data_IF_920663236366
#
_entry.id   IF_920663236366
#
_cell.length_a   1.000
_cell.length_b   1.000
_cell.length_c   1.000
_cell.angle_alpha   90.00
_cell.angle_beta   90.00
_cell.angle_gamma   90.00
#
_symmetry.space_group_name_H-M   'P 1'
#
loop_
_entity.id
_entity.type
_entity.pdbx_description
1 polymer ?
#
# COMPACT_ATOMS: atom_id res chain seq x y z
N UNK A 1 15.07 -16.86 -7.12
CA UNK A 1 14.31 -15.72 -7.76
C UNK A 1 15.11 -14.69 -7.99
N UNK A 2 15.71 -13.91 -9.04
CA UNK A 2 16.87 -12.95 -9.23
C UNK A 2 16.21 -11.28 -9.04
N UNK A 3 16.91 -10.99 -8.23
CA UNK A 3 16.36 -9.47 -7.76
C UNK A 3 16.99 -8.96 -8.48
N UNK A 4 17.64 -8.78 -9.66
CA UNK A 4 18.10 -7.99 -10.85
C UNK A 4 16.89 -7.60 -11.65
N UNK A 5 16.42 -8.86 -11.88
CA UNK A 5 14.85 -9.04 -13.04
C UNK A 5 14.08 -8.07 -11.93
N UNK A 6 13.76 -7.82 -11.01
CA UNK A 6 12.67 -7.81 -9.90
C UNK A 6 13.13 -5.90 -9.93
N UNK A 7 14.19 -5.45 -10.16
CA UNK A 7 14.64 -4.09 -10.16
C UNK A 7 13.55 -3.39 -11.22
N UNK A 8 14.11 -3.70 -12.77
CA UNK A 8 12.99 -3.31 -13.88
C UNK A 8 11.63 -3.34 -14.24
N UNK A 9 11.04 -3.94 -12.40
CA UNK A 9 9.68 -4.67 -12.68
C UNK A 9 8.98 -2.96 -12.54
N UNK A 10 8.36 -2.54 -13.64
CA UNK A 10 7.68 -1.12 -13.68
C UNK A 10 6.23 -1.36 -12.34
N UNK A 11 5.83 -0.73 -11.53
CA UNK A 11 4.80 -0.80 -10.82
C UNK A 11 3.80 0.52 -11.02
N UNK A 12 2.62 -0.44 -11.35
CA UNK A 12 1.43 1.42 -11.17
C UNK A 12 0.19 0.78 -10.19
N UNK A 13 0.18 1.62 -9.91
CA UNK A 13 -1.16 1.93 -9.00
C UNK A 13 -2.81 1.85 -9.70
N UNK A 14 -3.62 1.81 -9.04
CA UNK A 14 -5.12 2.41 -9.47
C UNK A 14 -5.59 3.44 -8.82
N UNK A 15 -5.16 4.48 -9.32
CA UNK A 15 -5.59 5.86 -8.98
C UNK A 15 -7.34 6.13 -8.77
N UNK A 16 -7.94 5.50 -9.47
CA UNK A 16 -9.32 6.07 -9.35
C UNK A 16 -9.88 4.94 -8.62
N UNK A 17 -10.95 5.22 -7.87
CA UNK A 17 -11.48 4.34 -6.68
C UNK A 17 -12.34 3.38 -7.15
N UNK A 18 -13.02 4.54 -8.55
CA UNK A 18 -13.96 3.36 -9.22
C UNK A 18 -13.55 2.55 -10.60
N UNK A 19 -12.37 2.61 -10.29
CA UNK A 19 -11.83 1.53 -11.04
C UNK A 19 -11.38 0.32 -9.92
N UNK A 20 -11.28 0.33 -8.57
CA UNK A 20 -10.74 -0.75 -7.72
C UNK A 20 -12.10 -1.89 -7.63
N UNK A 21 -11.84 -3.52 -7.95
CA UNK A 21 -12.51 -4.13 -7.27
C UNK A 21 -12.72 -4.45 -5.44
N UNK A 22 -13.48 -3.61 -5.36
CA UNK A 22 -13.93 -3.82 -3.99
C UNK A 22 -14.93 -4.97 -3.03
N UNK A 23 -14.64 -5.93 -4.02
CA UNK A 23 -15.28 -7.07 -3.31
C UNK A 23 -14.26 -7.44 -2.65
N UNK A 24 -12.86 -6.77 -2.77
CA UNK A 24 -11.54 -7.42 -1.89
C UNK A 24 -10.93 -6.46 -1.07
N UNK A 25 -11.84 -5.55 -1.18
CA UNK A 25 -11.49 -4.69 0.49
C UNK A 25 -12.31 -5.08 1.36
N UNK A 26 -11.80 -4.80 2.95
CA UNK A 26 -12.03 -5.26 4.21
C UNK A 26 -13.30 -4.08 4.12
N UNK A 27 -14.71 -4.49 4.50
CA UNK A 27 -16.21 -4.23 4.16
C UNK A 27 -15.72 -3.51 6.12
N UNK A 28 -15.61 -3.79 6.89
CA UNK A 28 -15.39 -3.61 8.46
C UNK A 28 -15.15 -2.21 8.50
N UNK A 29 -14.34 -1.75 7.45
CA UNK A 29 -13.52 -0.27 7.31
C UNK A 29 -14.55 0.77 7.08
N UNK A 30 -15.08 0.34 6.03
CA UNK A 30 -16.28 1.02 5.22
C UNK A 30 -16.83 0.72 4.47
N UNK A 31 -18.27 0.87 4.65
CA UNK A 31 -19.32 0.33 3.55
C UNK A 31 -19.48 1.06 2.42
N UNK A 32 -18.64 2.26 2.48
CA UNK A 32 -19.09 2.80 1.11
C UNK A 32 -17.78 3.60 0.44
N UNK A 33 -17.31 3.03 -0.69
CA UNK A 33 -16.26 3.69 -1.39
C UNK A 33 -15.71 4.73 -1.48
N UNK A 34 -17.15 5.84 -1.39
CA UNK A 34 -16.53 7.24 -1.53
C UNK A 34 -16.28 7.72 -0.58
N UNK A 35 -16.03 6.83 0.83
CA UNK A 35 -15.42 7.46 2.06
C UNK A 35 -13.91 7.08 1.98
N UNK A 36 -12.95 6.77 0.97
CA UNK A 36 -11.75 6.27 0.71
C UNK A 36 -11.17 7.14 -0.45
N UNK A 37 -9.84 7.50 -0.41
CA UNK A 37 -9.38 8.28 -1.76
C UNK A 37 -8.11 8.21 -1.47
N UNK A 38 -7.39 7.74 -2.77
CA UNK A 38 -5.99 7.54 -2.43
C UNK A 38 -5.28 9.06 -2.75
N UNK A 39 -3.81 8.43 -2.26
CA UNK A 39 -3.04 9.44 -1.84
C UNK A 39 -1.50 8.82 -1.99
N UNK A 40 -0.61 10.14 -2.68
CA UNK A 40 0.68 9.31 -2.54
C UNK A 40 1.55 10.10 -1.64
N UNK A 41 2.62 9.28 -0.83
CA UNK A 41 2.90 9.04 0.21
C UNK A 41 4.31 8.87 0.26
N UNK A 42 5.31 9.22 0.44
CA UNK A 42 6.58 8.34 1.54
C UNK A 42 6.62 7.30 1.88
N UNK A 43 7.30 6.41 1.38
CA UNK A 43 6.77 4.72 2.18
C UNK A 43 7.65 4.91 3.53
N UNK A 44 9.02 5.78 3.75
CA UNK A 44 9.76 5.89 5.00
C UNK A 44 8.64 6.71 5.68
N UNK A 45 7.76 7.29 5.70
CA UNK A 45 7.13 8.09 6.61
C UNK A 45 5.79 7.27 6.96
N UNK A 46 5.30 6.55 6.50
CA UNK A 46 4.55 5.43 6.85
C UNK A 46 4.92 4.81 7.50
N UNK A 47 6.09 4.08 7.14
CA UNK A 47 6.59 2.92 8.05
C UNK A 47 6.69 3.58 9.60
N UNK A 48 7.18 5.08 9.50
CA UNK A 48 7.74 5.26 10.52
C UNK A 48 5.66 5.38 11.88
N UNK A 49 4.38 5.57 11.19
CA UNK A 49 3.46 5.84 11.82
C UNK A 49 2.61 5.08 12.38
N UNK A 50 3.65 3.86 11.76
CA UNK A 50 2.57 2.55 11.91
C UNK A 50 3.92 1.32 12.45
N UNK A 51 3.71 0.01 12.91
CA UNK A 51 4.51 -0.70 13.56
C UNK A 51 5.24 -1.13 12.42
N UNK A 52 4.91 -1.41 10.97
CA UNK A 52 5.08 -2.22 9.89
C UNK A 52 6.71 -2.17 10.05
N UNK A 53 7.37 -1.36 10.14
CA UNK A 53 8.99 -1.67 10.62
C UNK A 53 9.33 -2.52 10.99
N UNK A 54 8.99 -3.00 12.34
CA UNK A 54 9.22 -4.19 12.71
C UNK A 54 8.83 -5.46 12.62
N UNK A 55 7.99 -5.50 11.79
CA UNK A 55 7.31 -6.91 10.98
C UNK A 55 8.86 -6.76 9.27
N UNK A 56 8.73 -5.88 8.78
CA UNK A 56 9.17 -5.85 7.20
C UNK A 56 9.71 -6.91 6.97
N UNK A 57 10.84 -7.20 7.72
CA UNK A 57 11.87 -8.75 7.28
C UNK A 57 10.62 -9.75 7.20
N UNK A 58 9.79 -9.72 8.08
CA UNK A 58 8.88 -10.75 7.61
C UNK A 58 8.21 -11.39 5.93
N UNK A 59 8.23 -10.21 5.15
CA UNK A 59 7.44 -10.04 4.08
C UNK A 59 8.90 -9.99 3.33
N UNK A 60 9.64 -11.32 2.91
CA UNK A 60 10.11 -11.83 2.09
C UNK A 60 9.98 -12.48 0.94
N UNK A 61 10.80 -12.43 -0.18
CA UNK A 61 10.62 -12.91 -1.16
C UNK A 61 9.25 -14.80 -1.60
N UNK A 62 8.32 -14.01 -0.48
CA UNK A 62 7.77 -15.59 -0.58
C UNK A 62 6.32 -15.77 -2.03
N UNK A 63 5.92 -16.93 -1.57
CA UNK A 63 4.66 -17.52 -2.68
C UNK A 63 3.75 -16.19 -3.11
N UNK A 64 3.48 -15.64 -1.97
CA UNK A 64 2.78 -14.62 -2.26
C UNK A 64 3.35 -13.12 -3.02
N UNK A 65 4.67 -13.16 -2.58
CA UNK A 65 5.22 -12.37 -3.66
C UNK A 65 5.51 -12.26 -5.00
N UNK A 66 5.59 -13.77 -5.31
CA UNK A 66 6.01 -14.20 -6.38
C UNK A 66 4.64 -14.27 -7.34
N UNK A 67 3.56 -14.41 -6.90
CA UNK A 67 2.69 -14.10 -7.17
C UNK A 67 2.21 -12.79 -7.82
N UNK A 68 2.24 -12.24 -6.43
CA UNK A 68 1.95 -10.54 -7.14
C UNK A 68 3.11 -10.07 -8.26
N UNK A 69 4.26 -10.12 -8.21
CA UNK A 69 5.01 -10.16 -9.65
C UNK A 69 4.74 -10.59 -10.64
N UNK A 70 3.88 -11.68 -10.48
CA UNK A 70 3.76 -12.31 -11.89
C UNK A 70 2.40 -11.18 -12.41
N UNK A 71 1.74 -11.01 -11.35
CA UNK A 71 0.39 -10.01 -11.86
C UNK A 71 0.72 -8.81 -12.79
N UNK A 72 1.75 -7.95 -12.24
CA UNK A 72 2.67 -7.09 -12.43
C UNK A 72 3.04 -7.17 -13.75
N UNK A 73 3.86 -8.38 -13.74
CA UNK A 73 4.07 -8.78 -15.33
C UNK A 73 2.95 -8.86 -16.49
N UNK A 74 2.22 -8.99 -16.01
CA UNK A 74 0.81 -9.36 -16.94
C UNK A 74 0.43 -7.74 -17.28
N UNK A 75 1.13 -6.54 -17.13
CA UNK A 75 0.48 -5.41 -17.20
C UNK A 75 -0.52 -5.23 -16.26
N UNK A 76 -1.04 -5.47 -15.46
CA UNK A 76 -1.92 -5.48 -14.17
C UNK A 76 -1.55 -4.42 -13.16
N UNK A 77 -2.38 -2.94 -12.98
CA UNK A 77 -1.70 -2.37 -11.87
C UNK A 77 -2.44 -3.22 -10.00
N UNK A 78 -1.70 -2.33 -9.06
CA UNK A 78 -2.13 -2.85 -7.73
C UNK A 78 -2.86 -1.38 -7.60
N UNK A 79 -3.89 -2.24 -6.69
CA UNK A 79 -4.60 -2.08 -5.43
C UNK A 79 -3.84 -1.01 -4.69
N UNK A 80 -3.72 0.27 -4.36
CA UNK A 80 -2.91 0.90 -3.48
C UNK A 80 -3.44 0.35 -2.19
N UNK A 81 -2.27 -0.08 -0.86
CA UNK A 81 -2.47 -0.60 0.14
C UNK A 81 -3.16 0.58 0.84
N UNK A 82 -4.07 -0.06 1.73
CA UNK A 82 -4.95 0.87 2.96
C UNK A 82 -4.30 0.85 4.43
N UNK A 83 -4.31 2.26 4.29
CA UNK A 83 -3.74 2.30 6.09
C UNK A 83 -5.11 3.15 6.45
N UNK A 84 -5.13 3.11 7.64
CA UNK A 84 -5.94 4.06 8.73
C UNK A 84 -5.46 4.77 9.95
N UNK A 85 -6.36 5.65 10.68
CA UNK A 85 -5.86 5.82 11.68
C UNK A 85 -6.66 5.10 12.86
N UNK A 86 -6.23 4.31 13.36
CA UNK A 86 -6.71 3.90 14.29
C UNK A 86 -7.33 4.46 15.72
N UNK A 87 -6.37 5.50 16.31
CA UNK A 87 -6.41 6.20 17.25
C UNK A 87 -5.60 6.72 17.35
N UNK A 88 -5.51 8.54 17.84
CA UNK A 88 -5.21 9.58 18.44
C UNK A 88 -3.97 9.79 16.26
N UNK A 89 -2.45 9.48 16.77
CA UNK A 89 -1.84 9.40 15.85
C UNK A 89 -0.96 8.20 15.31
N UNK A 90 -1.84 7.34 16.02
CA UNK A 90 -1.71 5.65 15.28
C UNK A 90 -2.28 4.83 14.17
N UNK A 91 -1.71 4.43 12.85
CA UNK A 91 -1.89 4.30 12.22
C UNK A 91 -1.80 2.94 12.09
N UNK A 92 -2.65 1.98 10.93
CA UNK A 92 -1.96 0.29 11.01
C UNK A 92 -2.11 0.41 9.17
N UNK A 93 -1.42 -0.60 8.42
CA UNK A 93 -1.30 -1.08 7.62
C UNK A 93 -2.67 -1.78 7.36
N UNK A 94 -3.41 -1.71 7.02
CA UNK A 94 -4.75 -2.69 7.25
C UNK A 94 -4.42 -3.83 6.08
N UNK A 95 -4.56 -3.35 4.77
CA UNK A 95 -4.13 -4.25 3.59
C UNK A 95 -3.02 -3.81 3.03
N UNK A 96 -2.31 -4.48 2.34
CA UNK A 96 -1.33 -4.60 1.24
C UNK A 96 0.40 -4.53 1.65
N UNK A 97 0.25 -5.19 2.85
CA UNK A 97 1.42 -5.40 3.67
C UNK A 97 2.65 -5.90 2.56
N UNK A 98 2.41 -6.72 1.79
CA UNK A 98 3.19 -7.83 0.82
C UNK A 98 3.99 -6.47 -0.17
N UNK A 99 2.29 -5.72 -0.89
CA UNK A 99 2.51 -4.73 -1.85
C UNK A 99 3.44 -3.54 -1.28
N UNK A 100 3.99 -3.27 -0.03
CA UNK A 100 4.37 -1.73 0.38
C UNK A 100 6.34 -3.21 0.47
N UNK A 101 5.94 -4.25 0.85
CA UNK A 101 7.56 -4.61 1.08
C UNK A 101 8.32 -4.75 -0.54
N UNK A 102 7.56 -5.04 -1.20
CA UNK A 102 7.88 -5.33 -2.59
C UNK A 102 8.28 -4.12 -3.01
N UNK A 103 7.78 -3.10 -2.52
CA UNK A 103 7.65 -1.67 -3.33
C UNK A 103 9.35 -1.14 -2.83
N UNK A 104 9.58 -1.87 -1.39
CA UNK A 104 10.80 -0.91 -0.82
C UNK A 104 11.88 -2.03 -1.60
N UNK A 105 12.00 -3.07 -1.54
CA UNK A 105 12.93 -3.57 -2.58
C UNK A 105 13.57 -3.59 -3.89
N UNK A 106 12.59 -2.75 -4.53
CA UNK A 106 12.36 -2.69 -5.74
C UNK A 106 12.71 -0.92 -5.60
N UNK A 107 13.07 -0.37 -4.69
CA UNK A 107 13.74 0.89 -4.29
C UNK A 107 12.83 2.20 -4.62
N UNK A 108 11.83 1.74 -4.40
CA UNK A 108 10.56 2.89 -4.79
C UNK A 108 10.57 3.67 -3.07
N UNK A 109 10.36 4.87 -3.29
CA UNK A 109 10.25 5.89 -2.19
C UNK A 109 8.84 6.61 -1.93
N UNK A 110 8.14 6.54 -3.24
CA UNK A 110 7.24 7.03 -2.92
C UNK A 110 5.67 6.39 -3.71
N UNK A 111 4.51 5.87 -3.40
CA UNK A 111 3.72 5.13 -3.60
C UNK A 111 2.08 5.63 -3.21
N UNK A 112 1.21 5.47 -4.23
CA UNK A 112 -0.04 5.48 -3.81
C UNK A 112 -0.64 4.76 -2.44
N UNK A 113 -1.09 5.10 -1.98
CA UNK A 113 -2.06 4.74 -0.82
C UNK A 113 -3.96 4.99 -0.93
N UNK A 114 -4.18 3.92 -0.25
CA UNK A 114 -5.75 4.10 0.24
C UNK A 114 -6.08 4.53 1.57
N UNK A 115 -7.00 5.53 1.60
CA UNK A 115 -7.17 6.18 2.96
C UNK A 115 -8.52 6.39 2.76
N UNK A 116 -8.73 6.59 4.43
CA UNK A 116 -10.59 7.50 4.34
C UNK A 116 -10.22 8.99 4.17
N UNK A 117 -11.23 9.64 3.72
CA UNK A 117 -11.39 11.08 3.50
C UNK A 117 -11.10 11.52 4.90
N UNK A 118 -11.35 11.08 5.95
CA UNK A 118 -11.51 11.40 6.92
C UNK A 118 -10.38 11.49 7.89
N UNK A 119 -9.39 10.70 7.37
CA UNK A 119 -7.84 10.95 7.83
C UNK A 119 -6.94 11.64 7.13
N UNK A 120 -7.58 12.27 5.90
CA UNK A 120 -6.74 13.13 5.04
C UNK A 120 -5.71 14.32 6.09
N UNK A 121 -6.44 15.10 6.66
CA UNK A 121 -5.86 16.29 7.43
C UNK A 121 -4.55 15.37 8.29
N UNK A 122 -5.25 14.65 9.23
CA UNK A 122 -4.61 13.83 10.21
C UNK A 122 -2.78 13.55 9.38
N UNK A 123 -2.81 12.54 8.47
CA UNK A 123 -1.85 12.25 7.48
C UNK A 123 -1.63 13.20 6.76
N UNK A 124 -1.53 14.31 6.32
CA UNK A 124 -0.80 15.43 5.94
C UNK A 124 -0.21 15.92 6.87
N UNK A 125 -0.77 16.06 8.12
CA UNK A 125 0.24 17.04 9.15
C UNK A 125 1.55 16.24 9.53
N UNK A 126 1.43 14.64 9.41
CA UNK A 126 1.96 13.70 9.83
C UNK A 126 3.37 13.65 8.90
N UNK A 127 3.34 13.91 7.89
CA UNK A 127 3.86 13.17 6.97
C UNK A 127 4.67 14.56 5.98
N UNK A 128 4.43 15.66 6.47
CA UNK A 128 5.17 16.19 6.28
C UNK A 128 6.93 16.90 6.23
#
# INVERSE_FOLDING_TARGET
MDLEKIKSLEVAFIKEIADMPFQNLRTEITDNKDDLITIDLEISKVIALTDFGSELYNYTLDEHTKNLIIFIQNGNKLIPPLIINVIGNKWTILDGKHRIALCIKLGLSEISFLIRKKDLGNILNLTK
#
